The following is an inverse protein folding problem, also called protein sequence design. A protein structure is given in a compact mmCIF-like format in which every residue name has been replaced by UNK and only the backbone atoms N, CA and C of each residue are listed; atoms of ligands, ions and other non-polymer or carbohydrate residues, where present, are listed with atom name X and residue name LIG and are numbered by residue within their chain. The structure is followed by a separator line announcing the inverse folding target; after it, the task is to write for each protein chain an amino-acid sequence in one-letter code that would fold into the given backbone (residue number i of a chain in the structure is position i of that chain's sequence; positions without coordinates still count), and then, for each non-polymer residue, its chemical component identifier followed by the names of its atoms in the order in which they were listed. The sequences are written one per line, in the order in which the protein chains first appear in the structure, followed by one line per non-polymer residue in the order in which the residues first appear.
data_IF_681736076806
#
_entry.id   IF_681736076806
#
_cell.length_a   1.000
_cell.length_b   1.000
_cell.length_c   1.000
_cell.angle_alpha   90.00
_cell.angle_beta   90.00
_cell.angle_gamma   90.00
#
_symmetry.space_group_name_H-M   'P 1'
#
loop_
_entity.id
_entity.type
_entity.pdbx_description
1 polymer ?
#
# COMPACT_ATOMS: atom_id res chain seq x y z
N UNK A 1 0.41 13.31 -2.69
CA UNK A 1 -0.69 12.52 -3.54
C UNK A 1 -1.56 12.12 -2.18
N UNK A 2 -3.13 12.01 -3.60
CA UNK A 2 -4.33 11.41 -2.48
C UNK A 2 -4.37 10.14 -2.81
N UNK A 3 -5.62 9.46 -2.58
CA UNK A 3 -5.95 8.23 -2.71
C UNK A 3 -6.31 8.30 -4.57
N UNK A 4 -7.04 9.28 -4.73
CA UNK A 4 -7.41 9.52 -6.51
C UNK A 4 -6.29 9.08 -7.32
N UNK A 5 -5.15 10.17 -7.21
CA UNK A 5 -3.77 9.87 -7.68
C UNK A 5 -3.00 8.50 -7.38
N UNK A 6 -2.88 7.92 -6.25
CA UNK A 6 -2.75 6.60 -5.93
C UNK A 6 -3.70 5.91 -6.76
N UNK A 7 -4.49 5.48 -6.60
CA UNK A 7 -5.25 4.49 -7.62
C UNK A 7 -5.13 4.98 -9.11
N UNK A 8 -5.16 5.65 -9.64
CA UNK A 8 -4.24 6.45 -11.10
C UNK A 8 -3.10 5.75 -11.45
N UNK A 9 -2.21 5.84 -10.54
CA UNK A 9 -1.15 5.62 -10.51
C UNK A 9 -1.14 3.72 -10.26
N UNK A 10 -1.72 3.37 -9.37
CA UNK A 10 -1.98 1.61 -9.50
C UNK A 10 -2.28 1.07 -10.62
N UNK A 11 -2.87 1.69 -11.48
CA UNK A 11 -4.12 1.28 -12.38
C UNK A 11 -3.17 1.68 -13.55
N UNK A 12 -2.39 2.24 -13.87
CA UNK A 12 -1.00 2.54 -14.83
C UNK A 12 -0.46 1.85 -15.50
N UNK A 13 -0.24 0.87 -14.25
CA UNK A 13 0.97 -0.51 -13.76
C UNK A 13 0.08 -1.56 -14.78
N UNK A 14 1.04 -2.24 -15.55
CA UNK A 14 0.63 -3.43 -16.37
C UNK A 14 0.09 -4.99 -15.53
N UNK A 15 -1.00 -5.29 -15.84
CA UNK A 15 -1.42 -6.82 -15.56
C UNK A 15 -1.91 -6.42 -13.78
N UNK A 16 -2.47 -5.18 -13.90
CA UNK A 16 -2.62 -4.73 -12.11
C UNK A 16 -3.81 -5.21 -12.20
N UNK A 17 -4.46 -5.25 -10.88
CA UNK A 17 -5.98 -5.67 -10.31
C UNK A 17 -6.44 -4.79 -9.20
N UNK A 18 -7.75 -4.08 -9.25
CA UNK A 18 -8.39 -4.02 -7.81
C UNK A 18 -9.12 -4.25 -7.50
N UNK A 19 -9.20 -4.19 -6.20
CA UNK A 19 -10.60 -4.60 -5.52
C UNK A 19 -10.87 -3.77 -3.73
N UNK A 20 -12.09 -3.04 -4.15
CA UNK A 20 -12.26 -2.54 -2.73
C UNK A 20 -12.84 -3.42 -1.63
N UNK A 21 -11.82 -3.25 -0.54
CA UNK A 21 -12.20 -4.41 0.49
C UNK A 21 -11.72 -4.34 2.21
N UNK A 22 -11.95 -4.83 2.77
CA UNK A 22 -11.39 -4.39 4.71
C UNK A 22 -11.76 -3.48 4.84
N UNK A 23 -12.78 -3.24 4.81
CA UNK A 23 -13.14 -1.78 5.41
C UNK A 23 -12.90 -0.19 4.49
N UNK A 24 -12.98 -1.13 3.42
CA UNK A 24 -12.86 0.63 2.39
C UNK A 24 -11.09 0.95 1.74
N UNK A 25 -10.45 0.05 2.45
CA UNK A 25 -9.23 -0.28 1.66
C UNK A 25 -9.04 -0.69 -0.11
N UNK A 26 -8.10 -0.15 -0.48
CA UNK A 26 -7.92 -0.36 -2.22
C UNK A 26 -6.58 -0.93 -2.06
N UNK A 27 -6.84 -2.26 -2.22
CA UNK A 27 -6.20 -3.51 -2.45
C UNK A 27 -5.81 -3.87 -3.95
N UNK A 28 -4.24 -3.40 -3.92
CA UNK A 28 -3.71 -3.35 -5.43
C UNK A 28 -3.09 -5.01 -5.76
N UNK A 29 -3.28 -5.05 -6.88
CA UNK A 29 -2.60 -6.96 -6.85
C UNK A 29 -2.06 -7.09 -8.38
N UNK A 30 -0.37 -7.69 -8.52
CA UNK A 30 -0.39 -7.95 -9.44
C UNK A 30 0.01 -9.63 -9.44
N UNK A 31 -0.93 -10.32 -11.08
CA UNK A 31 -0.95 -11.91 -11.25
C UNK A 31 -1.45 -12.31 -9.66
N UNK A 32 -2.56 -11.72 -9.00
CA UNK A 32 -3.24 -12.12 -8.06
C UNK A 32 -2.72 -12.17 -7.01
N UNK A 33 -1.53 -11.68 -6.34
CA UNK A 33 -0.80 -11.36 -5.61
C UNK A 33 -0.74 -10.01 -5.11
N UNK A 34 -1.03 -9.35 -3.74
CA UNK A 34 -1.03 -7.98 -3.24
C UNK A 34 0.51 -7.54 -3.38
N UNK A 35 0.35 -6.14 -4.15
CA UNK A 35 1.57 -5.24 -4.28
C UNK A 35 1.38 -3.99 -3.06
N UNK A 36 0.26 -3.14 -3.24
CA UNK A 36 -0.15 -1.99 -2.53
C UNK A 36 -1.87 -2.03 -2.18
N UNK A 37 -1.56 -1.48 -0.76
CA UNK A 37 -3.15 -1.40 -0.23
C UNK A 37 -2.73 0.17 0.32
N UNK A 38 -3.61 0.76 0.12
CA UNK A 38 -4.19 2.64 0.44
C UNK A 38 -5.44 2.33 1.48
N UNK A 39 -5.32 2.94 2.90
CA UNK A 39 -6.06 2.93 3.54
C UNK A 39 -5.87 2.53 4.60
N UNK A 40 -6.47 1.70 6.17
CA UNK A 40 -6.37 1.62 7.12
C UNK A 40 -5.83 2.68 8.30
N UNK A 41 -5.08 4.17 7.84
CA UNK A 41 -4.77 5.06 8.39
C UNK A 41 -5.99 5.76 9.55
N UNK A 42 -5.58 5.82 10.45
CA UNK A 42 -6.61 7.12 11.64
C UNK A 42 -6.03 8.56 11.47
N UNK A 43 -4.84 8.19 10.54
CA UNK A 43 -4.13 9.69 10.61
C UNK A 43 -5.17 10.37 9.30
N UNK A 44 -5.02 12.07 9.64
CA UNK A 44 -5.23 12.54 8.19
C UNK A 44 -4.20 12.37 6.94
N UNK A 45 -4.74 11.94 5.47
CA UNK A 45 -3.99 12.18 4.91
C UNK A 45 -3.95 10.20 4.20
N UNK A 46 -3.12 10.19 3.32
CA UNK A 46 -2.55 8.95 2.53
C UNK A 46 -1.75 8.20 3.02
N UNK A 47 -2.32 7.19 3.47
CA UNK A 47 -1.14 5.66 4.14
C UNK A 47 -1.34 4.68 3.13
N UNK A 48 -0.27 4.12 3.02
CA UNK A 48 0.31 3.05 2.04
C UNK A 48 0.92 1.86 2.59
N UNK A 49 0.58 0.51 2.37
CA UNK A 49 1.31 -0.40 2.75
C UNK A 49 1.67 -1.34 1.64
N UNK A 50 3.07 -1.37 1.54
CA UNK A 50 3.56 -1.84 0.09
C UNK A 50 4.62 -2.69 0.50
N UNK A 51 5.13 -3.85 -0.56
CA UNK A 51 6.50 -4.58 -0.53
C UNK A 51 7.61 -3.66 -0.19
N UNK A 52 8.66 -4.22 0.56
CA UNK A 52 9.74 -4.12 -0.13
C UNK A 52 10.40 -5.41 0.39
N UNK A 53 11.93 -5.29 0.21
CA UNK A 53 12.87 -6.05 0.39
C UNK A 53 13.20 -6.46 1.98
N UNK A 54 13.63 -6.87 2.64
CA UNK A 54 14.25 -7.51 3.86
C UNK A 54 15.57 -5.95 4.29
N UNK A 55 16.37 -6.15 3.55
CA UNK A 55 16.56 -5.06 3.48
C UNK A 55 16.08 -3.60 3.72
N UNK A 56 15.77 -3.44 2.69
CA UNK A 56 14.81 -2.03 3.02
C UNK A 56 13.55 -2.15 3.98
N UNK A 57 13.09 -3.05 4.36
CA UNK A 57 12.19 -3.58 5.59
C UNK A 57 13.49 -2.65 7.13
N UNK A 58 14.60 -3.26 7.32
CA UNK A 58 15.05 -2.66 8.30
C UNK A 58 15.58 -1.28 8.11
N UNK A 59 15.79 -1.18 7.06
CA UNK A 59 16.10 0.35 6.99
C UNK A 59 15.10 1.42 7.05
N UNK A 60 13.87 1.36 6.60
CA UNK A 60 12.98 1.83 6.33
C UNK A 60 11.90 2.13 7.77
N UNK A 61 11.73 0.63 8.56
CA UNK A 61 10.55 0.83 9.58
C UNK A 61 10.77 1.90 10.84
N UNK A 62 12.03 2.33 10.99
CA UNK A 62 12.31 3.24 11.90
C UNK A 62 12.39 4.81 11.68
N UNK A 63 12.03 5.00 10.24
CA UNK A 63 12.21 6.06 9.54
C UNK A 63 11.66 7.03 10.09
N UNK A 64 11.27 8.29 9.95
CA UNK A 64 9.77 9.17 10.17
C UNK A 64 9.49 9.22 8.82
N UNK A 65 7.58 9.31 9.07
CA UNK A 65 7.10 8.77 8.57
C UNK A 65 6.56 7.23 7.77
N UNK A 66 7.47 5.86 8.50
CA UNK A 66 7.55 4.74 8.02
C UNK A 66 6.77 4.30 9.19
N UNK A 67 6.02 3.01 9.56
CA UNK A 67 5.97 1.85 10.36
C UNK A 67 5.95 0.62 10.02
N UNK A 68 6.25 -0.48 10.33
CA UNK A 68 5.65 -1.62 10.06
C UNK A 68 4.15 -1.76 9.55
N UNK A 69 3.82 -2.49 8.69
CA UNK A 69 2.31 -2.54 8.58
C UNK A 69 1.48 -3.63 9.53
N UNK A 70 0.35 -3.36 10.23
CA UNK A 70 0.07 -4.26 10.62
C UNK A 70 -0.73 -5.07 10.34
N UNK A 71 -0.56 -6.54 11.01
CA UNK A 71 -1.26 -7.66 10.67
C UNK A 71 -0.83 -8.58 8.63
N UNK A 72 -0.09 -7.54 8.43
CA UNK A 72 1.03 -8.03 6.83
C UNK A 72 2.57 -8.53 7.13
N UNK A 73 2.86 -9.64 6.81
CA UNK A 73 4.52 -9.81 7.25
C UNK A 73 4.89 -10.11 5.82
#
# INVERSE_FOLDING_TARGET
MNYDEYNQYCSSLPATSYVNQWGGAHVWKVGGKVFAIGGWSQTEGLAVSFKVSAYNFDVLKDQPGFRPAPYLA
#
